data_IF_917123097131
#
_entry.id   IF_917123097131
#
_cell.length_a   1.000
_cell.length_b   1.000
_cell.length_c   1.000
_cell.angle_alpha   90.00
_cell.angle_beta   90.00
_cell.angle_gamma   90.00
#
_symmetry.space_group_name_H-M   'P 1'
#
loop_
_entity.id
_entity.type
_entity.pdbx_description
1 polymer ?
#
# COMPACT_ATOMS: atom_id res chain seq x y z
N UNK A 1 -24.91 -3.83 63.58
CA UNK A 1 -25.36 -4.41 62.38
C UNK A 1 -24.07 -3.70 61.19
N UNK A 2 -23.26 -4.58 60.47
CA UNK A 2 -22.98 -4.53 59.50
C UNK A 2 -22.90 -4.95 58.38
N UNK A 3 -23.83 -4.45 57.32
CA UNK A 3 -24.34 -5.73 55.90
C UNK A 3 -23.00 -5.47 55.44
N UNK A 4 -22.48 -6.81 55.14
CA UNK A 4 -21.22 -6.72 54.17
C UNK A 4 -21.54 -7.00 52.99
N UNK A 5 -21.52 -6.10 51.86
CA UNK A 5 -22.14 -6.66 50.58
C UNK A 5 -20.86 -7.26 50.11
N UNK A 6 -21.06 -8.64 49.90
CA UNK A 6 -20.01 -9.60 48.35
C UNK A 6 -20.29 -9.36 47.19
N UNK A 7 -19.75 -8.31 46.83
CA UNK A 7 -19.44 -8.03 45.38
C UNK A 7 -18.87 -9.19 44.72
N UNK A 8 -19.60 -10.06 43.96
CA UNK A 8 -18.59 -11.08 43.37
C UNK A 8 -18.51 -10.19 41.88
N UNK A 9 -17.10 -9.75 41.58
CA UNK A 9 -16.60 -9.78 40.11
C UNK A 9 -16.68 -10.75 39.27
N UNK A 10 -17.61 -11.24 38.88
CA UNK A 10 -17.65 -12.80 37.65
C UNK A 10 -16.47 -11.47 36.52
N UNK A 11 -15.51 -12.12 36.21
CA UNK A 11 -14.26 -11.56 35.26
C UNK A 11 -15.01 -13.09 34.35
N UNK A 12 -15.93 -12.67 33.88
CA UNK A 12 -15.97 -13.04 32.59
C UNK A 12 -15.04 -13.25 31.38
N UNK A 13 -14.06 -14.00 31.55
CA UNK A 13 -12.71 -14.06 30.38
C UNK A 13 -13.58 -14.58 28.98
N UNK A 14 -13.89 -12.76 28.06
CA UNK A 14 -13.76 -13.02 27.04
C UNK A 14 -12.30 -13.11 26.47
N UNK A 15 -12.41 -14.26 26.24
CA UNK A 15 -11.06 -14.93 25.29
C UNK A 15 -11.30 -14.67 23.86
N UNK A 16 -11.79 -13.28 23.22
CA UNK A 16 -11.95 -12.91 22.15
C UNK A 16 -11.23 -13.20 21.11
N UNK A 17 -11.58 -14.28 20.57
CA UNK A 17 -10.48 -14.30 19.59
C UNK A 17 -9.97 -13.46 18.83
N UNK A 18 -9.01 -13.13 19.21
CA UNK A 18 -8.13 -11.45 18.09
C UNK A 18 -8.04 -12.14 16.86
N UNK A 19 -8.74 -12.12 16.01
CA UNK A 19 -8.56 -11.56 14.41
C UNK A 19 -7.33 -11.90 14.14
N UNK A 20 -6.71 -12.67 13.35
CA UNK A 20 -5.16 -11.97 13.13
C UNK A 20 -5.60 -10.68 12.78
N UNK A 21 -4.49 -9.83 12.93
CA UNK A 21 -4.78 -8.02 12.54
C UNK A 21 -4.61 -8.20 10.77
N UNK A 22 -5.29 -7.27 10.03
CA UNK A 22 -5.39 -7.30 8.90
C UNK A 22 -4.00 -6.92 8.28
N UNK A 23 -3.19 -7.43 7.73
CA UNK A 23 -2.09 -7.49 7.03
C UNK A 23 -2.25 -6.16 5.56
N UNK A 24 -1.73 -5.22 5.72
CA UNK A 24 -1.33 -4.01 4.75
C UNK A 24 -0.03 -4.22 4.45
N UNK A 25 0.35 -4.67 3.01
CA UNK A 25 1.63 -4.60 2.27
C UNK A 25 1.46 -2.77 1.94
N UNK A 26 2.56 -2.21 1.50
CA UNK A 26 3.22 -0.50 1.34
C UNK A 26 4.42 -0.77 0.47
N UNK A 27 4.24 -0.25 -0.98
CA UNK A 27 4.72 -0.73 -1.78
C UNK A 27 5.40 0.89 -2.12
N UNK A 28 6.06 1.48 -1.38
CA UNK A 28 6.94 2.69 -2.23
C UNK A 28 7.26 2.77 -3.21
N UNK A 29 6.68 3.43 -4.45
CA UNK A 29 7.30 3.24 -6.13
C UNK A 29 8.52 3.64 -6.07
N UNK A 30 9.20 2.96 -7.19
CA UNK A 30 10.45 3.67 -7.56
C UNK A 30 11.40 3.34 -6.68
N UNK A 31 12.55 3.89 -6.86
CA UNK A 31 14.00 3.06 -6.07
C UNK A 31 14.97 4.42 -6.53
N UNK A 32 16.06 4.59 -5.54
CA UNK A 32 17.22 5.90 -5.67
C UNK A 32 17.82 5.26 -7.58
N UNK A 33 18.02 4.42 -7.88
CA UNK A 33 18.17 4.25 -9.34
C UNK A 33 17.73 2.92 -9.92
N UNK A 34 17.13 3.51 -10.77
CA UNK A 34 16.35 2.53 -12.32
C UNK A 34 16.84 1.68 -12.57
N UNK A 35 16.35 0.15 -12.66
CA UNK A 35 16.73 -0.86 -13.13
C UNK A 35 16.62 -0.94 -14.71
N UNK A 36 16.80 -0.12 -16.10
CA UNK A 36 16.50 -0.81 -17.08
C UNK A 36 16.92 -1.73 -17.71
N UNK A 37 17.47 -3.45 -17.22
CA UNK A 37 17.20 -4.51 -17.60
C UNK A 37 15.48 -4.88 -17.67
N UNK A 38 15.19 -5.83 -18.59
CA UNK A 38 13.75 -5.80 -18.71
C UNK A 38 13.27 -7.30 -18.06
N UNK A 39 12.08 -7.50 -17.54
CA UNK A 39 11.22 -8.87 -17.59
C UNK A 39 10.04 -8.46 -18.10
N UNK A 40 9.27 -9.78 -17.70
CA UNK A 40 8.15 -9.90 -18.15
C UNK A 40 6.89 -8.96 -17.62
N UNK A 41 6.22 -8.21 -18.46
CA UNK A 41 4.72 -7.79 -18.24
C UNK A 41 3.64 -8.45 -16.80
N UNK A 42 3.85 -9.82 -17.17
CA UNK A 42 2.50 -10.72 -16.37
C UNK A 42 2.98 -11.79 -16.42
N UNK A 43 2.76 -13.30 -15.84
CA UNK A 43 3.61 -14.15 -16.17
C UNK A 43 2.76 -15.10 -17.49
N UNK A 44 3.87 -15.60 -17.95
CA UNK A 44 4.07 -15.99 -19.33
C UNK A 44 3.79 -15.17 -20.46
N UNK A 45 3.77 -13.46 -20.22
CA UNK A 45 3.61 -12.26 -21.20
C UNK A 45 5.13 -12.57 -22.06
N UNK A 46 5.08 -13.01 -23.26
CA UNK A 46 6.24 -12.20 -23.97
C UNK A 46 6.46 -10.74 -23.99
N UNK A 47 5.43 -9.70 -23.42
CA UNK A 47 5.69 -8.08 -23.64
C UNK A 47 6.77 -7.75 -22.34
N UNK A 48 7.45 -7.44 -22.87
CA UNK A 48 8.59 -6.88 -21.54
C UNK A 48 8.50 -5.14 -20.90
N UNK A 49 8.85 -5.16 -20.01
CA UNK A 49 9.35 -3.93 -19.83
C UNK A 49 10.62 -3.74 -18.91
N UNK A 50 10.93 -2.57 -18.65
CA UNK A 50 12.13 -2.15 -17.48
C UNK A 50 11.63 -2.55 -16.03
N UNK A 51 12.81 -3.59 -15.47
CA UNK A 51 12.58 -3.89 -14.22
C UNK A 51 11.79 -3.27 -13.11
N UNK A 52 12.36 -1.54 -13.04
CA UNK A 52 12.29 -0.65 -12.51
C UNK A 52 12.58 0.67 -13.43
N UNK A 53 11.50 1.61 -13.97
CA UNK A 53 11.31 2.30 -14.60
C UNK A 53 12.41 3.94 -13.72
N UNK A 54 12.98 5.01 -14.04
CA UNK A 54 12.75 6.17 -13.49
C UNK A 54 11.93 6.48 -13.11
N UNK A 55 11.40 6.94 -11.57
CA UNK A 55 10.22 7.95 -11.17
C UNK A 55 10.92 9.70 -11.54
N UNK A 56 9.14 10.13 -11.92
CA UNK A 56 9.46 11.70 -11.61
C UNK A 56 10.15 12.65 -10.65
N UNK A 57 9.73 13.63 -11.19
CA UNK A 57 10.22 14.89 -10.22
C UNK A 57 9.77 15.70 -9.54
N UNK A 58 9.49 16.30 -8.55
CA UNK A 58 8.85 17.80 -8.49
C UNK A 58 9.19 19.04 -8.88
N UNK A 59 8.42 19.78 -9.87
CA UNK A 59 8.95 20.99 -10.62
C UNK A 59 9.53 22.07 -9.43
N UNK A 60 8.94 22.22 -8.66
CA UNK A 60 9.19 22.87 -8.08
C UNK A 60 10.17 22.60 -6.63
N UNK A 61 9.68 21.44 -6.16
CA UNK A 61 10.35 20.90 -4.64
C UNK A 61 12.01 20.51 -5.15
N UNK A 62 11.93 19.91 -6.25
CA UNK A 62 13.15 18.87 -6.98
C UNK A 62 12.97 17.94 -6.47
N UNK A 63 12.22 17.70 -5.58
CA UNK A 63 12.50 15.96 -4.43
C UNK A 63 11.98 15.12 -5.33
N UNK A 64 12.85 13.54 -5.83
CA UNK A 64 12.65 12.90 -6.47
C UNK A 64 11.40 12.09 -5.89
N UNK A 65 10.50 11.21 -7.10
CA UNK A 65 9.58 10.73 -6.66
C UNK A 65 9.53 9.53 -5.79
N UNK A 66 10.86 8.93 -5.68
CA UNK A 66 10.82 7.80 -4.89
C UNK A 66 11.42 7.67 -3.56
N UNK A 67 11.81 9.10 -3.37
CA UNK A 67 12.30 9.96 -1.92
C UNK A 67 11.00 10.24 -1.15
N UNK A 68 9.54 10.92 -1.88
CA UNK A 68 8.59 11.12 -1.57
C UNK A 68 7.69 10.01 -0.87
N UNK A 69 7.59 9.02 -2.46
CA UNK A 69 6.55 7.84 -2.08
C UNK A 69 7.08 7.27 -0.72
N UNK A 70 8.74 7.03 -0.43
CA UNK A 70 9.26 6.59 0.39
C UNK A 70 8.89 7.19 1.51
N UNK A 71 8.65 8.41 1.86
CA UNK A 71 8.61 9.42 2.98
C UNK A 71 6.93 9.32 3.49
N UNK A 72 5.94 9.28 2.30
CA UNK A 72 4.72 9.05 2.56
C UNK A 72 3.98 7.42 2.74
N UNK A 73 4.80 6.27 2.51
CA UNK A 73 5.29 5.14 2.94
C UNK A 73 5.10 4.65 3.79
N UNK A 74 6.42 5.36 4.83
CA UNK A 74 6.67 5.37 6.06
C UNK A 74 5.71 6.17 6.95
N UNK A 75 5.23 7.10 6.85
CA UNK A 75 4.07 7.79 7.53
C UNK A 75 2.81 7.06 7.50
N UNK A 76 2.72 6.08 6.37
CA UNK A 76 1.21 5.36 6.71
C UNK A 76 1.71 4.50 7.29
N UNK A 77 2.72 3.39 7.38
CA UNK A 77 3.09 2.71 7.84
C UNK A 77 2.85 2.67 9.59
N UNK A 78 3.30 3.87 10.13
CA UNK A 78 3.30 4.23 11.72
C UNK A 78 1.88 4.67 11.93
N UNK A 79 0.73 5.51 11.15
CA UNK A 79 -0.01 5.78 11.50
C UNK A 79 -1.41 4.37 11.63
N UNK A 80 -1.21 3.15 10.47
CA UNK A 80 -1.58 1.90 10.28
C UNK A 80 -1.26 1.14 11.87
N UNK A 81 -0.15 1.05 12.00
CA UNK A 81 0.50 -0.02 12.89
C UNK A 81 0.04 1.01 14.24
N UNK A 82 0.02 2.25 14.46
CA UNK A 82 -1.09 2.87 15.58
C UNK A 82 -2.05 2.30 15.87
N UNK A 83 -3.35 1.93 14.63
CA UNK A 83 -4.62 1.60 14.56
C UNK A 83 -3.87 0.27 14.68
N UNK A 84 -3.10 -1.03 15.22
CA UNK A 84 -3.48 -2.08 15.40
C UNK A 84 -3.76 -2.90 13.96
N UNK A 85 -3.29 -2.38 13.10
CA UNK A 85 -2.78 -3.39 11.47
C UNK A 85 -1.53 -3.73 11.70
N UNK A 86 -1.28 -4.83 11.03
CA UNK A 86 0.07 -5.11 10.83
C UNK A 86 0.50 -4.93 9.63
N UNK A 87 1.68 -4.34 9.23
CA UNK A 87 2.23 -3.47 8.30
C UNK A 87 3.18 -4.31 7.45
N UNK A 88 3.16 -4.80 6.53
CA UNK A 88 5.02 -5.20 5.69
C UNK A 88 5.28 -3.88 4.53
N UNK A 89 6.63 -3.56 4.52
CA UNK A 89 6.94 -2.65 3.57
C UNK A 89 7.81 -3.22 2.81
N UNK A 90 7.60 -3.13 0.89
CA UNK A 90 8.66 -3.99 0.29
C UNK A 90 9.99 -3.33 0.02
N UNK A 91 10.10 -1.46 0.72
CA UNK A 91 11.46 -0.99 0.93
C UNK A 91 11.18 0.10 2.21
N UNK A 92 12.31 0.07 2.96
CA UNK A 92 12.55 0.45 3.79
C UNK A 92 14.04 1.84 3.89
N UNK A 93 14.11 1.79 2.83
CA UNK A 93 15.27 2.44 2.05
C UNK A 93 14.97 2.88 1.09
N UNK A 94 15.77 3.86 0.08
CA UNK A 94 16.01 4.31 -1.24
C UNK A 94 16.96 3.54 -2.15
N UNK A 95 17.84 3.04 -1.19
CA UNK A 95 19.16 2.43 -2.02
C UNK A 95 18.73 0.89 -1.73
N UNK A 96 18.00 0.32 -2.90
CA UNK A 96 17.55 -1.08 -2.78
C UNK A 96 17.78 -1.28 -4.56
N UNK A 97 17.62 -2.42 -4.61
CA UNK A 97 17.21 -3.08 -6.32
C UNK A 97 16.34 -4.00 -6.69
N UNK A 98 15.20 -3.92 -6.49
CA UNK A 98 13.72 -4.63 -6.11
C UNK A 98 13.15 -4.39 -7.77
N UNK A 99 12.71 -5.47 -8.29
CA UNK A 99 11.64 -4.90 -9.74
C UNK A 99 10.73 -5.38 -9.50
N UNK A 100 9.56 -5.09 -10.34
CA UNK A 100 8.49 -4.97 -10.34
C UNK A 100 7.63 -6.43 -10.13
N UNK A 101 8.41 -7.15 -10.68
CA UNK A 101 8.40 -8.73 -10.07
C UNK A 101 8.51 -8.66 -8.70
N UNK A 102 9.36 -8.93 -8.40
CA UNK A 102 10.04 -9.18 -7.22
C UNK A 102 8.93 -8.56 -6.13
N UNK A 103 8.98 -7.50 -6.06
CA UNK A 103 7.83 -6.48 -5.69
C UNK A 103 6.43 -7.11 -5.48
N UNK A 104 6.26 -8.06 -6.53
CA UNK A 104 4.89 -8.55 -6.60
C UNK A 104 4.91 -9.65 -5.81
N UNK A 105 6.09 -10.71 -5.84
CA UNK A 105 6.14 -11.59 -5.41
C UNK A 105 6.28 -11.99 -3.62
N UNK A 106 7.12 -10.47 -3.37
CA UNK A 106 7.18 -10.23 -1.51
C UNK A 106 6.03 -10.23 -1.06
N UNK A 107 5.22 -9.25 -1.64
CA UNK A 107 3.89 -8.97 -1.48
C UNK A 107 3.10 -10.06 -1.03
N UNK A 108 2.88 -10.59 -2.25
CA UNK A 108 2.25 -12.43 -2.30
C UNK A 108 2.78 -13.28 -0.87
N UNK A 109 3.78 -12.96 -0.34
CA UNK A 109 4.72 -14.13 -0.01
C UNK A 109 4.33 -13.74 1.68
N UNK A 110 4.39 -12.25 1.52
CA UNK A 110 3.48 -11.88 3.17
C UNK A 110 2.25 -11.90 3.48
N UNK A 111 1.19 -12.65 2.27
CA UNK A 111 0.27 -12.99 2.78
C UNK A 111 -0.90 -11.83 3.13
N UNK A 112 -0.69 -10.42 2.42
CA UNK A 112 -1.13 -9.32 2.33
C UNK A 112 -2.68 -9.39 2.11
N UNK A 113 -3.83 -8.91 3.04
CA UNK A 113 -5.02 -8.22 3.29
C UNK A 113 -5.14 -7.62 1.66
N UNK A 114 -4.37 -6.64 1.83
CA UNK A 114 -4.54 -5.44 1.11
C UNK A 114 -2.95 -4.75 0.26
N UNK A 115 -2.52 -4.83 -0.64
CA UNK A 115 -1.52 -4.08 -1.28
C UNK A 115 -1.71 -2.68 -2.13
N UNK A 116 -1.24 -1.74 -1.48
CA UNK A 116 -0.60 -0.43 -1.65
C UNK A 116 -0.05 -0.36 -2.10
N UNK A 117 0.64 0.38 -3.83
CA UNK A 117 1.09 0.89 -4.35
C UNK A 117 1.63 2.35 -4.31
N UNK A 118 2.50 3.44 -4.35
CA UNK A 118 2.88 4.72 -3.95
C UNK A 118 3.09 4.95 -4.87
N UNK A 119 2.69 6.75 -5.72
CA UNK A 119 3.31 7.07 -6.53
C UNK A 119 3.29 8.63 -6.79
N UNK A 120 3.86 9.29 -7.32
CA UNK A 120 3.36 10.56 -7.10
C UNK A 120 3.25 11.02 -8.82
N UNK A 121 2.67 10.89 -9.61
CA UNK A 121 2.46 11.10 -11.09
C UNK A 121 2.94 12.42 -11.52
N UNK A 122 3.40 12.64 -12.69
CA UNK A 122 3.41 13.89 -13.48
C UNK A 122 2.09 14.63 -14.28
N UNK A 123 2.41 15.52 -14.17
CA UNK A 123 0.60 16.08 -15.13
C UNK A 123 0.96 17.47 -15.90
N UNK A 124 -0.14 17.87 -16.71
CA UNK A 124 0.56 19.14 -17.06
C UNK A 124 0.01 19.91 -15.69
N UNK A 125 0.10 21.60 -16.03
CA UNK A 125 0.73 22.46 -14.65
C UNK A 125 -0.67 22.52 -14.18
N UNK A 126 -1.93 22.47 -14.97
CA UNK A 126 -3.05 22.35 -14.37
C UNK A 126 -4.12 20.81 -14.02
N UNK A 127 -2.93 19.94 -13.85
CA UNK A 127 -3.36 18.86 -12.83
C UNK A 127 -3.55 19.12 -11.82
N UNK A 128 -4.40 18.72 -10.82
CA UNK A 128 -4.62 18.15 -9.38
C UNK A 128 -5.37 17.15 -9.03
N UNK A 129 -5.08 16.66 -8.13
CA UNK A 129 -5.97 15.95 -7.09
C UNK A 129 -5.12 14.30 -7.60
N UNK A 130 -5.85 13.37 -7.29
CA UNK A 130 -5.54 12.00 -6.63
C UNK A 130 -6.00 11.40 -7.93
N UNK A 131 -5.10 10.00 -7.86
CA UNK A 131 -6.30 9.09 -8.57
C UNK A 131 -5.48 7.69 -8.17
N UNK A 132 -6.34 6.93 -8.22
CA UNK A 132 -6.39 5.52 -7.53
C UNK A 132 -6.60 4.37 -8.57
N UNK A 133 -5.53 3.34 -8.53
CA UNK A 133 -5.54 2.51 -10.21
C UNK A 133 -5.90 1.57 -9.30
N UNK A 134 -6.59 0.33 -10.00
CA UNK A 134 -7.08 -0.44 -9.67
C UNK A 134 -7.11 -2.13 -11.32
N UNK A 135 -6.99 -2.81 -10.65
CA UNK A 135 -6.80 -4.37 -11.80
C UNK A 135 -8.12 -3.92 -12.54
N UNK A 136 -7.78 -4.20 -13.83
CA UNK A 136 -8.87 -4.66 -15.08
C UNK A 136 -9.70 -5.78 -14.70
N UNK A 137 -11.24 -5.81 -15.28
CA UNK A 137 -12.03 -6.79 -14.96
C UNK A 137 -11.58 -8.01 -15.62
N UNK A 138 -10.52 -7.45 -17.16
CA UNK A 138 -9.82 -8.31 -18.04
C UNK A 138 -8.90 -8.87 -17.84
N UNK A 139 -8.01 -8.43 -16.61
CA UNK A 139 -6.75 -9.38 -16.28
C UNK A 139 -7.26 -10.18 -15.61
N UNK A 140 -7.01 -11.61 -16.26
CA UNK A 140 -7.05 -13.03 -15.91
C UNK A 140 -6.58 -13.18 -14.71
N UNK A 141 -4.70 -12.49 -13.81
CA UNK A 141 -3.93 -13.01 -13.36
C UNK A 141 -4.99 -11.87 -11.82
N UNK A 142 -5.68 -11.10 -11.85
CA UNK A 142 -6.25 -10.63 -11.17
C UNK A 142 -7.34 -10.30 -10.99
N UNK A 143 -8.40 -10.92 -11.53
CA UNK A 143 -9.80 -11.12 -11.61
C UNK A 143 -10.30 -11.81 -10.18
N UNK A 144 -10.17 -12.70 -9.88
CA UNK A 144 -10.64 -12.56 -8.32
C UNK A 144 -10.61 -11.49 -7.27
N UNK A 145 -9.65 -10.47 -7.43
CA UNK A 145 -9.49 -9.47 -6.37
C UNK A 145 -10.41 -8.03 -7.26
N UNK A 146 -10.70 -7.98 -8.40
CA UNK A 146 -10.94 -7.15 -8.76
C UNK A 146 -11.88 -6.23 -8.04
N UNK A 147 -13.07 -6.85 -7.90
CA UNK A 147 -14.30 -6.24 -7.33
C UNK A 147 -14.08 -5.54 -6.04
N UNK A 148 -13.26 -6.31 -5.28
CA UNK A 148 -12.74 -5.83 -3.87
C UNK A 148 -12.11 -4.73 -3.80
N UNK A 149 -11.33 -5.05 -4.71
CA UNK A 149 -9.89 -3.69 -5.06
C UNK A 149 -10.61 -2.19 -5.89
N UNK A 150 -11.86 -2.45 -6.54
CA UNK A 150 -12.48 -1.37 -6.82
C UNK A 150 -13.11 -0.82 -5.79
N UNK A 151 -13.80 -1.51 -5.23
CA UNK A 151 -14.58 -1.15 -3.74
C UNK A 151 -13.79 -0.63 -3.36
N UNK A 152 -12.65 -1.05 -2.61
CA UNK A 152 -11.74 -0.25 -2.29
C UNK A 152 -10.67 1.00 -2.01
N UNK A 153 -10.24 0.79 -3.45
CA UNK A 153 -9.98 2.08 -4.17
C UNK A 153 -11.08 3.48 -4.25
N UNK A 154 -12.40 3.11 -4.70
CA UNK A 154 -12.92 3.77 -4.12
C UNK A 154 -13.35 4.79 -3.20
N UNK A 155 -13.39 3.53 -1.89
CA UNK A 155 -13.04 4.10 -0.87
C UNK A 155 -11.71 5.17 -0.20
N UNK A 156 -10.60 4.71 -0.39
CA UNK A 156 -9.57 5.71 -0.33
C UNK A 156 -9.89 6.83 -0.76
N UNK A 157 -10.08 6.62 -2.21
CA UNK A 157 -10.52 8.00 -3.14
C UNK A 157 -11.59 9.19 -2.77
N UNK A 158 -12.41 8.64 -2.09
CA UNK A 158 -13.58 9.51 -1.30
C UNK A 158 -13.13 9.47 0.36
N UNK A 159 -12.30 8.75 1.01
CA UNK A 159 -11.49 9.85 2.14
C UNK A 159 -10.70 10.64 2.08
N UNK A 160 -9.45 10.34 0.66
CA UNK A 160 -8.80 11.24 0.20
C UNK A 160 -9.48 12.72 -0.18
N UNK A 161 -10.19 12.82 -1.04
CA UNK A 161 -10.43 13.82 -1.25
C UNK A 161 -11.35 14.62 -0.34
N UNK A 162 -12.11 14.14 1.07
CA UNK A 162 -12.49 15.00 1.72
C UNK A 162 -11.76 15.51 2.28
N UNK A 163 -10.54 14.47 3.10
CA UNK A 163 -9.24 14.92 3.30
C UNK A 163 -8.51 16.52 3.33
N UNK A 164 -8.28 16.04 1.74
CA UNK A 164 -7.32 17.28 0.90
C UNK A 164 -8.30 18.05 0.02
N UNK A 165 -9.23 18.38 0.06
CA UNK A 165 -10.12 19.38 -1.20
C UNK A 165 -9.97 18.49 -2.16
N UNK A 166 -9.14 17.72 -3.12
CA UNK A 166 -9.19 17.53 -4.17
C UNK A 166 -10.12 16.52 -4.75
#
# INVERSE_FOLDING_TARGET
>A
MKLLFKLAILLSSVTGLMSAAEKVCIDPGHQAKGNMQTEEIAPGSSKRKPKVAYGTRGVATKKPEYQLALEIGLKLRDALKAKGYSVFMVRETNNVNISNKERALMTNKAGCSVYLRLHADAGGSSARGATVLTSSAKNPHTRSVQKSSDRFSRAILSEYTKATGF
#
